data_IF_051354929169
#
_entry.id   IF_051354929169
#
_cell.length_a   1.000
_cell.length_b   1.000
_cell.length_c   1.000
_cell.angle_alpha   90.00
_cell.angle_beta   90.00
_cell.angle_gamma   90.00
#
_symmetry.space_group_name_H-M   'P 1'
#
loop_
_entity.id
_entity.type
_entity.pdbx_description
1 polymer ?
#
# COMPACT_ATOMS: atom_id res chain seq x y z
N UNK A 1 4.97 12.02 -11.33
CA UNK A 1 4.07 11.59 -10.70
C UNK A 1 4.02 11.95 -9.06
N UNK A 2 2.31 12.20 -8.97
CA UNK A 2 2.29 13.10 -7.39
C UNK A 2 2.28 11.97 -6.09
N UNK A 3 2.95 11.65 -5.07
CA UNK A 3 3.03 11.37 -3.88
C UNK A 3 1.63 11.59 -3.42
N UNK A 4 0.61 10.37 -3.01
CA UNK A 4 -0.15 10.99 -2.32
C UNK A 4 0.49 11.92 -0.98
N UNK A 5 -0.86 12.90 -0.40
CA UNK A 5 -1.06 13.33 0.80
C UNK A 5 -1.28 13.45 1.87
N UNK A 6 -2.37 13.08 1.09
CA UNK A 6 -3.68 12.54 2.24
C UNK A 6 -4.30 11.18 2.04
N UNK A 7 -5.09 10.98 3.07
CA UNK A 7 -6.64 9.83 2.82
C UNK A 7 -6.90 9.87 1.20
N UNK A 8 -7.52 10.57 0.83
CA UNK A 8 -8.46 11.09 -0.25
C UNK A 8 -7.19 11.34 -1.77
N UNK A 9 -6.34 10.28 -1.66
CA UNK A 9 -5.89 9.51 -2.93
C UNK A 9 -6.58 9.56 -3.60
N UNK A 10 -6.82 10.16 -4.70
CA UNK A 10 -7.99 9.73 -5.76
C UNK A 10 -7.35 8.23 -6.32
N UNK A 11 -8.05 7.59 -7.01
CA UNK A 11 -7.91 6.34 -7.56
C UNK A 11 -6.06 6.29 -8.49
N UNK A 12 -6.17 7.74 -8.99
CA UNK A 12 -4.88 7.93 -9.88
C UNK A 12 -3.77 8.02 -9.05
N UNK A 13 -3.74 8.64 -7.76
CA UNK A 13 -3.03 9.01 -6.81
C UNK A 13 -2.30 7.86 -6.23
N UNK A 14 -3.22 6.57 -6.40
CA UNK A 14 -3.04 5.71 -5.29
C UNK A 14 -2.15 4.79 -6.67
N UNK A 15 -2.17 4.59 -8.15
CA UNK A 15 -1.96 4.37 -9.12
C UNK A 15 -0.37 4.91 -9.12
N UNK A 16 -0.64 6.05 -8.67
CA UNK A 16 0.89 6.59 -8.90
C UNK A 16 1.90 6.42 -7.82
N UNK A 17 1.79 6.06 -6.41
CA UNK A 17 1.92 5.04 -5.55
C UNK A 17 3.11 4.44 -6.14
N UNK A 18 2.08 2.84 -6.60
CA UNK A 18 2.13 2.32 -6.75
C UNK A 18 3.78 2.07 -8.13
N UNK A 19 3.51 3.03 -8.92
CA UNK A 19 4.22 3.61 -9.80
C UNK A 19 5.89 3.71 -9.24
N UNK A 20 5.89 3.74 -8.04
CA UNK A 20 6.97 4.76 -7.16
C UNK A 20 8.07 3.57 -7.21
N UNK A 21 7.01 2.32 -6.36
CA UNK A 21 7.79 0.94 -5.83
C UNK A 21 8.55 0.70 -7.14
N UNK A 22 8.30 0.45 -8.38
CA UNK A 22 8.63 -0.11 -9.71
C UNK A 22 9.70 1.08 -10.08
N UNK A 23 10.13 1.94 -9.27
CA UNK A 23 11.13 3.03 -9.54
C UNK A 23 12.34 2.56 -9.08
N UNK A 24 12.14 1.54 -7.90
CA UNK A 24 13.19 1.27 -6.90
C UNK A 24 13.90 0.32 -7.94
N UNK A 25 15.15 0.13 -8.54
CA UNK A 25 16.04 -1.38 -8.95
C UNK A 25 16.11 -2.01 -7.88
N UNK A 26 16.02 -3.03 -7.77
CA UNK A 26 16.84 -4.10 -7.24
C UNK A 26 18.15 -4.41 -7.36
N UNK A 27 18.77 -3.65 -6.58
CA UNK A 27 20.19 -3.17 -6.56
C UNK A 27 20.48 -3.40 -5.07
N UNK A 28 21.54 -3.95 -4.92
CA UNK A 28 22.53 -3.83 -3.83
C UNK A 28 22.76 -3.01 -2.58
N UNK A 29 22.31 -1.84 -3.37
CA UNK A 29 22.96 -0.73 -2.65
C UNK A 29 21.80 0.29 -1.91
N UNK A 30 22.43 0.73 -0.47
CA UNK A 30 20.94 1.82 0.16
C UNK A 30 20.53 2.78 -0.94
N UNK A 31 19.63 3.08 -1.04
CA UNK A 31 18.57 4.21 -1.64
C UNK A 31 18.16 4.94 -0.40
N UNK A 32 18.50 6.06 -0.75
CA UNK A 32 18.19 7.28 0.06
C UNK A 32 16.71 7.87 -0.28
N UNK A 33 15.83 7.82 0.41
CA UNK A 33 14.04 8.72 0.37
C UNK A 33 14.40 9.54 1.44
N UNK A 34 14.04 10.90 0.15
CA UNK A 34 13.99 12.20 1.38
C UNK A 34 12.75 12.73 0.68
N UNK A 35 12.03 13.32 1.80
CA UNK A 35 11.04 14.10 1.67
C UNK A 35 11.22 15.49 2.39
N UNK A 36 10.30 16.54 2.97
CA UNK A 36 10.28 18.09 3.48
C UNK A 36 11.43 18.00 4.51
N UNK A 37 10.98 16.66 5.68
CA UNK A 37 11.56 16.50 7.11
C UNK A 37 11.65 14.59 7.25
N UNK A 38 11.85 14.10 6.36
CA UNK A 38 12.28 12.61 6.09
C UNK A 38 11.48 12.19 6.86
N UNK A 39 10.23 12.30 7.50
CA UNK A 39 9.68 11.34 8.62
C UNK A 39 7.93 11.56 8.38
N UNK A 40 7.98 12.01 7.42
CA UNK A 40 6.32 11.81 6.85
C UNK A 40 6.35 11.27 5.39
N UNK A 41 6.15 11.79 4.24
CA UNK A 41 6.48 10.68 3.12
C UNK A 41 6.96 9.49 2.89
N UNK A 42 8.82 10.51 3.05
CA UNK A 42 9.44 9.53 3.12
C UNK A 42 9.34 8.05 3.85
N UNK A 43 9.00 7.90 4.97
CA UNK A 43 8.37 7.22 5.95
C UNK A 43 7.60 6.39 5.54
N UNK A 44 6.10 7.34 4.93
CA UNK A 44 5.03 6.32 4.24
C UNK A 44 5.86 5.87 3.22
N UNK A 45 6.49 5.77 2.61
CA UNK A 45 7.06 5.46 1.14
C UNK A 45 7.82 4.07 1.71
N UNK A 46 8.79 4.39 2.57
CA UNK A 46 9.92 3.00 3.21
C UNK A 46 8.79 2.19 3.55
N UNK A 47 7.47 2.55 4.35
CA UNK A 47 6.71 1.58 5.65
C UNK A 47 5.97 0.49 4.15
N UNK A 48 5.57 1.18 3.57
CA UNK A 48 4.50 0.88 2.29
C UNK A 48 5.62 -0.10 0.76
N UNK A 49 6.45 0.11 0.86
CA UNK A 49 7.72 -0.77 0.45
C UNK A 49 8.03 -1.72 0.76
N UNK A 50 8.51 -1.64 2.16
CA UNK A 50 9.12 -2.62 3.33
C UNK A 50 7.63 -4.22 3.22
N UNK A 51 6.17 -3.43 3.47
CA UNK A 51 5.31 -3.96 3.64
C UNK A 51 4.68 -5.13 2.75
N UNK A 52 4.74 -4.35 1.38
CA UNK A 52 4.89 -5.08 -0.11
C UNK A 52 5.86 -6.03 -0.38
N UNK A 53 7.22 -5.74 0.26
CA UNK A 53 8.31 -6.96 -0.15
C UNK A 53 7.89 -7.99 1.13
N UNK A 54 7.85 -7.90 2.25
CA UNK A 54 7.60 -9.01 2.86
C UNK A 54 6.00 -10.02 2.75
N UNK A 55 4.86 -9.08 2.47
CA UNK A 55 4.04 -9.92 1.40
C UNK A 55 4.36 -10.57 0.43
N UNK A 56 5.17 -10.00 -0.25
CA UNK A 56 5.75 -10.99 -1.50
C UNK A 56 6.18 -11.77 -1.40
N UNK A 57 7.00 -12.12 -0.41
CA UNK A 57 7.87 -13.04 0.42
C UNK A 57 7.13 -14.14 0.80
N UNK A 58 5.21 -13.74 0.94
CA UNK A 58 4.85 -14.72 1.69
C UNK A 58 5.07 -14.25 3.26
N UNK A 59 5.45 -13.66 3.57
CA UNK A 59 5.56 -13.05 5.13
C UNK A 59 4.13 -13.04 6.01
N UNK A 60 3.71 -12.94 6.81
CA UNK A 60 2.77 -12.53 7.64
C UNK A 60 3.05 -11.31 8.44
N UNK A 61 2.70 -9.65 7.76
CA UNK A 61 2.92 -9.12 8.00
C UNK A 61 2.00 -8.16 9.24
N UNK A 62 2.51 -7.73 10.03
CA UNK A 62 1.98 -7.07 11.02
C UNK A 62 1.80 -5.64 10.71
N UNK A 63 1.11 -4.87 10.36
CA UNK A 63 1.59 -3.22 10.42
C UNK A 63 2.24 -2.50 11.61
N UNK A 64 2.07 -2.75 12.75
CA UNK A 64 2.28 -2.21 13.92
C UNK A 64 4.30 -1.95 14.13
N UNK A 65 4.53 -3.50 13.87
CA UNK A 65 5.43 -3.72 14.07
C UNK A 65 6.69 -3.22 13.10
N UNK A 66 6.04 -3.17 11.89
CA UNK A 66 7.29 -2.70 10.83
C UNK A 66 7.25 -1.13 11.43
N UNK A 67 5.93 -0.38 11.87
CA UNK A 67 5.88 0.84 11.80
C UNK A 67 7.08 0.96 13.28
N UNK A 68 6.71 0.26 14.41
CA UNK A 68 8.05 -0.28 15.18
C UNK A 68 9.12 0.15 14.88
N UNK A 69 9.88 -1.03 13.95
CA UNK A 69 11.05 -0.81 13.43
C UNK A 69 11.17 0.32 12.70
N UNK A 70 10.37 0.98 11.89
CA UNK A 70 10.79 2.30 11.06
C UNK A 70 11.11 3.15 12.15
N UNK A 71 10.30 3.58 13.27
CA UNK A 71 10.45 4.77 14.34
C UNK A 71 11.79 4.35 15.31
N UNK A 72 12.42 3.01 15.47
CA UNK A 72 13.30 2.61 16.41
C UNK A 72 14.77 3.35 15.30
N UNK A 73 14.68 3.26 13.90
CA UNK A 73 15.58 3.32 12.91
C UNK A 73 15.39 5.12 12.92
N UNK A 74 14.57 5.79 12.79
CA UNK A 74 14.04 7.19 12.56
C UNK A 74 13.09 7.55 13.32
N UNK A 75 13.20 8.51 14.24
CA UNK A 75 12.31 8.56 15.13
C UNK A 75 11.58 9.73 14.49
N UNK A 76 10.48 9.70 15.04
CA UNK A 76 8.83 10.56 14.43
C UNK A 76 8.34 9.76 12.91
N UNK A 77 8.77 9.08 12.85
CA UNK A 77 8.47 8.41 11.65
C UNK A 77 6.48 8.37 11.62
N UNK A 78 6.03 8.79 10.47
CA UNK A 78 4.68 8.65 10.43
C UNK A 78 4.06 9.48 11.90
N UNK A 79 3.32 10.95 11.33
CA UNK A 79 3.18 11.53 12.88
C UNK A 79 1.55 11.89 12.51
N UNK A 80 1.28 11.75 11.79
CA UNK A 80 -0.52 11.95 11.57
C UNK A 80 -1.24 10.44 11.56
N UNK A 81 -1.92 10.62 12.16
CA UNK A 81 -3.16 9.37 11.71
C UNK A 81 -3.71 9.22 10.19
N UNK A 82 -3.67 10.39 9.63
CA UNK A 82 -4.12 10.17 8.19
C UNK A 82 -3.25 9.48 7.43
N UNK A 83 -1.75 9.82 7.68
CA UNK A 83 -0.58 9.04 6.87
C UNK A 83 -0.39 7.66 7.27
N UNK A 84 -0.46 7.07 8.65
CA UNK A 84 -0.82 5.83 8.50
C UNK A 84 -1.43 4.97 7.97
N UNK A 85 -3.19 5.72 7.91
CA UNK A 85 -4.21 5.21 6.72
C UNK A 85 -3.55 5.07 5.73
N UNK A 86 -3.81 6.34 4.92
CA UNK A 86 -3.02 6.61 3.46
C UNK A 86 -2.22 5.44 3.40
N UNK A 87 -1.08 5.10 4.02
CA UNK A 87 -0.54 3.83 3.99
C UNK A 87 -1.31 2.38 3.71
N UNK A 88 -2.10 2.10 4.54
CA UNK A 88 -2.81 0.87 4.38
C UNK A 88 -3.97 1.10 3.08
N UNK A 89 -4.25 1.98 2.92
CA UNK A 89 -4.87 1.84 1.41
C UNK A 89 -3.88 2.11 0.58
N UNK A 90 -2.94 2.46 0.54
CA UNK A 90 -1.50 2.27 -0.84
C UNK A 90 -1.39 0.82 -0.66
N UNK A 91 -0.99 0.12 0.34
CA UNK A 91 -0.88 -1.72 0.25
C UNK A 91 -1.83 -2.23 0.05
N UNK A 92 -3.64 -2.01 0.59
CA UNK A 92 -4.31 -2.41 -0.17
C UNK A 92 -4.73 -2.51 -1.31
N UNK A 93 -4.19 -0.81 -1.99
CA UNK A 93 -4.35 -0.86 -3.63
C UNK A 93 -3.21 -1.52 -4.48
N UNK A 94 -2.31 -1.97 -3.56
CA UNK A 94 -1.14 -2.79 -4.01
C UNK A 94 -1.79 -4.36 -3.92
N UNK A 95 -2.33 -5.01 -3.41
CA UNK A 95 -2.66 -6.24 -3.08
C UNK A 95 -3.70 -6.34 -3.84
N UNK A 96 -4.86 -5.44 -4.65
CA UNK A 96 -6.11 -5.57 -5.03
C UNK A 96 -5.37 -5.36 -6.83
N UNK A 97 -3.87 -4.55 -7.15
CA UNK A 97 -4.16 -4.65 -8.53
C UNK A 97 -2.59 -5.66 -8.43
N UNK A 98 -2.56 -6.45 -7.67
CA UNK A 98 -2.00 -7.94 -7.80
C UNK A 98 -2.87 -8.88 -7.69
N UNK A 99 -3.49 -8.81 -7.59
CA UNK A 99 -4.49 -10.14 -7.40
C UNK A 99 -5.80 -9.25 -8.21
N UNK A 100 -5.50 -8.34 -9.13
CA UNK A 100 -6.65 -7.92 -9.57
C UNK A 100 -7.94 -8.91 -10.81
N UNK A 101 -7.01 -9.79 -11.35
CA UNK A 101 -8.00 -10.94 -11.77
C UNK A 101 -8.30 -12.18 -11.41
N UNK A 102 -8.49 -12.37 -10.12
CA UNK A 102 -8.88 -13.06 -9.19
C UNK A 102 -9.76 -12.57 -8.41
N UNK A 103 -9.92 -11.50 -7.89
CA UNK A 103 -10.79 -10.47 -7.68
C UNK A 103 -11.74 -10.46 -8.22
N UNK A 104 -11.75 -9.90 -9.74
CA UNK A 104 -12.60 -9.61 -10.78
C UNK A 104 -13.70 -10.86 -11.48
N UNK A 105 -12.70 -12.29 -11.10
CA UNK A 105 -13.27 -13.39 -11.23
C UNK A 105 -14.33 -13.76 -10.13
N UNK A 106 -13.98 -13.09 -8.85
CA UNK A 106 -14.87 -13.58 -7.72
C UNK A 106 -16.08 -12.58 -7.47
N UNK A 107 -15.81 -11.96 -8.15
CA UNK A 107 -16.75 -10.66 -7.52
C UNK A 107 -17.95 -11.03 -8.68
N UNK A 108 -17.37 -11.14 -10.18
CA UNK A 108 -18.79 -11.54 -11.37
C UNK A 108 -19.17 -12.99 -10.77
N UNK A 109 -18.75 -13.98 -10.04
CA UNK A 109 -19.02 -15.18 -9.29
C UNK A 109 -20.15 -14.44 -8.47
N UNK A 110 -20.04 -13.82 -7.73
CA UNK A 110 -20.55 -13.05 -6.51
C UNK A 110 -22.38 -12.74 -7.13
N UNK A 111 -21.85 -11.96 -7.96
CA UNK A 111 -23.21 -11.22 -9.04
C UNK A 111 -24.02 -11.69 -9.79
N UNK A 112 -23.30 -13.31 -10.30
CA UNK A 112 -24.11 -13.99 -11.06
C UNK A 112 -25.04 -15.00 -9.74
N UNK A 113 -24.37 -15.31 -8.92
CA UNK A 113 -25.18 -16.11 -7.60
C UNK A 113 -26.20 -15.20 -6.81
N UNK A 114 -25.62 -13.60 -7.09
CA UNK A 114 -26.92 -12.61 -6.44
C UNK A 114 -28.08 -12.87 -7.48
N UNK A 115 -27.63 -12.66 -8.79
CA UNK A 115 -28.85 -12.49 -10.06
C UNK A 115 -29.93 -13.92 -9.34
N UNK A 116 -29.24 -14.79 -9.52
CA UNK A 116 -29.95 -16.47 -9.44
C UNK A 116 -30.91 -16.38 -8.21
N UNK A 117 -31.00 -15.91 -7.12
CA UNK A 117 -31.22 -15.46 -6.05
C UNK A 117 -32.54 -14.75 -6.03
N UNK A 118 -32.09 -13.63 -7.10
CA UNK A 118 -33.00 -12.16 -6.54
C UNK A 118 -34.61 -12.62 -8.05
N UNK A 119 -33.78 -13.60 -8.80
CA UNK A 119 -34.57 -14.66 -10.10
C UNK A 119 -36.06 -15.59 -9.07
N UNK A 120 -35.51 -15.78 -7.94
CA UNK A 120 -36.13 -17.30 -7.32
C UNK A 120 -37.09 -16.32 -5.79
N UNK A 121 -37.20 -15.06 -5.73
CA UNK A 121 -37.58 -14.32 -5.33
C UNK A 121 -39.20 -13.36 -5.99
#
# INVERSE_FOLDING_TARGET
RKWPETLVASESESMHALCFFRLLKDDKRSTMVICKNGIGRAAMFLMAHSICTLFNANIVVEVPDVLAKVRAARWGAIQEEEQYLTLHMIVFKYIQQKFRKVLSDECDKQKVALAEHLEKI
#
